data_IF_241828642344
#
_entry.id   IF_241828642344
#
_cell.length_a   1.000
_cell.length_b   1.000
_cell.length_c   1.000
_cell.angle_alpha   90.00
_cell.angle_beta   90.00
_cell.angle_gamma   90.00
#
_symmetry.space_group_name_H-M   'P 1'
#
loop_
_entity.id
_entity.type
_entity.pdbx_description
1 polymer ?
#
# COMPACT_ATOMS: atom_id res chain seq x y z
N UNK A 1 -6.87 5.66 47.04
CA UNK A 1 -5.65 6.17 46.46
C UNK A 1 -4.73 4.81 45.19
N UNK A 2 -4.95 3.72 46.00
CA UNK A 2 -4.14 2.98 44.80
C UNK A 2 -5.00 2.43 43.60
N UNK A 3 -6.18 2.51 43.64
CA UNK A 3 -7.14 2.37 42.49
C UNK A 3 -7.62 3.49 41.44
N UNK A 4 -7.23 4.14 42.04
CA UNK A 4 -7.02 5.82 40.95
C UNK A 4 -5.53 5.66 40.90
N UNK A 5 -4.40 5.67 41.66
CA UNK A 5 -3.37 4.87 40.55
C UNK A 5 -3.24 4.18 39.62
N UNK A 6 -3.42 3.21 40.00
CA UNK A 6 -3.47 1.78 38.94
C UNK A 6 -4.38 2.23 37.63
N UNK A 7 -5.19 2.79 37.35
CA UNK A 7 -6.27 3.14 36.25
C UNK A 7 -4.89 4.46 35.65
N UNK A 8 -4.37 5.15 36.55
CA UNK A 8 -3.79 6.08 35.67
C UNK A 8 -2.63 5.79 34.95
N UNK A 9 -1.91 4.30 35.56
CA UNK A 9 -0.95 4.11 35.06
C UNK A 9 -1.24 3.01 34.05
N UNK A 10 -2.46 2.15 33.80
CA UNK A 10 -3.41 1.88 32.83
C UNK A 10 -3.77 2.72 31.59
N UNK A 11 -4.33 4.07 32.20
CA UNK A 11 -4.59 5.34 30.79
C UNK A 11 -3.20 5.53 29.95
N UNK A 12 -1.83 5.41 30.68
CA UNK A 12 -0.85 6.24 30.53
C UNK A 12 0.15 5.09 29.57
N UNK A 13 -0.53 3.24 29.81
CA UNK A 13 0.38 2.30 29.30
C UNK A 13 -0.59 2.46 28.06
N UNK A 14 -2.09 2.38 27.84
CA UNK A 14 -2.63 2.50 26.85
C UNK A 14 -2.11 3.99 25.37
N UNK A 15 -2.05 5.18 26.13
CA UNK A 15 -1.86 6.04 25.33
C UNK A 15 -0.23 5.64 24.85
N UNK A 16 0.82 5.20 25.61
CA UNK A 16 2.27 5.00 25.29
C UNK A 16 1.91 3.49 23.81
N UNK A 17 1.16 2.50 23.87
CA UNK A 17 0.69 1.57 23.29
C UNK A 17 0.03 2.08 22.03
N UNK A 18 -0.81 3.37 21.49
CA UNK A 18 -1.03 3.69 21.29
C UNK A 18 -0.08 4.42 19.93
N UNK A 19 0.56 5.33 20.67
CA UNK A 19 1.63 6.10 19.98
C UNK A 19 2.35 5.19 18.96
N UNK A 20 3.41 3.93 19.86
CA UNK A 20 3.81 3.03 19.46
C UNK A 20 3.30 2.07 18.01
N UNK A 21 1.86 2.13 18.32
CA UNK A 21 1.14 1.52 17.01
C UNK A 21 1.68 2.85 15.61
N UNK A 22 1.24 3.68 16.07
CA UNK A 22 0.72 4.62 14.90
C UNK A 22 2.41 5.03 14.43
N UNK A 23 3.08 4.98 15.18
CA UNK A 23 4.69 5.04 14.68
C UNK A 23 4.97 3.73 13.67
N UNK A 24 4.51 2.60 14.23
CA UNK A 24 4.90 1.47 13.76
C UNK A 24 4.09 1.26 12.16
N UNK A 25 2.65 1.39 11.77
CA UNK A 25 1.93 1.79 11.28
C UNK A 25 2.52 2.74 10.23
N UNK A 26 2.60 4.14 10.03
CA UNK A 26 3.80 5.05 9.35
C UNK A 26 4.82 4.24 8.86
N UNK A 27 5.83 3.44 9.57
CA UNK A 27 7.11 2.61 9.23
C UNK A 27 7.13 1.52 8.49
N UNK A 28 5.57 0.73 8.15
CA UNK A 28 5.37 -0.25 7.61
C UNK A 28 4.93 0.34 6.31
N UNK A 29 3.98 1.19 6.20
CA UNK A 29 3.50 1.98 4.35
C UNK A 29 5.02 2.84 3.92
N UNK A 30 5.49 3.16 5.22
CA UNK A 30 6.84 3.93 4.20
C UNK A 30 7.56 3.13 3.54
N UNK A 31 7.91 2.10 4.48
CA UNK A 31 8.60 0.83 3.94
C UNK A 31 7.88 -0.05 2.41
N UNK A 32 6.64 0.23 2.48
CA UNK A 32 5.91 -0.74 1.67
C UNK A 32 6.54 0.27 0.23
N UNK A 33 6.12 1.36 0.23
CA UNK A 33 6.21 2.26 -0.55
C UNK A 33 7.59 1.93 -1.42
N UNK A 34 8.54 2.14 -0.54
CA UNK A 34 10.54 2.15 -0.76
C UNK A 34 10.43 0.95 -1.70
N UNK A 35 10.07 -0.52 -1.26
CA UNK A 35 10.23 -1.37 -1.55
C UNK A 35 9.06 -1.76 -2.87
N UNK A 36 7.81 -1.20 -2.96
CA UNK A 36 7.27 -1.43 -4.47
C UNK A 36 7.93 -0.44 -5.41
N UNK A 37 8.22 0.82 -5.35
CA UNK A 37 9.21 1.38 -6.17
C UNK A 37 9.99 1.08 -6.68
N UNK A 38 11.27 0.01 -6.04
CA UNK A 38 12.76 -0.85 -6.62
C UNK A 38 11.66 -2.07 -7.20
N UNK A 39 10.66 -2.60 -6.69
CA UNK A 39 9.84 -3.86 -7.27
C UNK A 39 9.57 -3.01 -8.97
N UNK A 40 8.89 -2.13 -9.00
CA UNK A 40 7.98 -1.56 -9.87
C UNK A 40 9.35 -1.27 -11.21
N UNK A 41 10.59 -0.85 -10.61
CA UNK A 41 11.55 -0.53 -11.88
C UNK A 41 12.48 -1.67 -12.15
N UNK A 42 12.54 -2.42 -11.44
CA UNK A 42 12.66 -3.99 -12.09
C UNK A 42 11.81 -4.78 -12.68
N UNK A 43 10.63 -5.06 -12.37
CA UNK A 43 9.08 -4.91 -13.26
C UNK A 43 8.96 -4.40 -14.67
N UNK A 44 9.12 -2.81 -14.74
CA UNK A 44 9.36 -2.41 -16.16
C UNK A 44 10.78 -2.70 -16.92
N UNK A 45 11.81 -2.82 -16.57
CA UNK A 45 13.12 -3.40 -17.43
C UNK A 45 12.66 -5.32 -17.86
N UNK A 46 11.84 -5.95 -16.99
CA UNK A 46 11.08 -6.94 -17.33
C UNK A 46 10.19 -6.98 -18.67
N UNK A 47 9.27 -5.89 -18.44
CA UNK A 47 8.11 -5.79 -19.02
C UNK A 47 8.86 -5.48 -20.65
N UNK A 48 9.87 -4.25 -20.93
CA UNK A 48 11.00 -3.75 -21.73
C UNK A 48 11.39 -5.29 -22.64
N UNK A 49 12.04 -6.10 -21.78
CA UNK A 49 12.43 -7.27 -22.34
C UNK A 49 11.63 -8.41 -22.61
N UNK A 50 10.68 -8.73 -22.29
CA UNK A 50 9.72 -9.04 -22.41
C UNK A 50 8.93 -8.57 -24.25
N UNK A 51 8.73 -7.57 -24.01
CA UNK A 51 8.62 -6.81 -25.59
C UNK A 51 8.98 -6.91 -26.38
N UNK A 52 10.90 -6.32 -26.55
CA UNK A 52 11.81 -7.43 -27.51
C UNK A 52 11.82 -8.58 -27.52
N UNK A 53 11.36 -9.40 -27.20
CA UNK A 53 11.24 -11.06 -27.23
C UNK A 53 9.86 -11.42 -27.80
N UNK A 54 9.02 -11.13 -27.65
CA UNK A 54 7.34 -10.71 -28.68
C UNK A 54 8.14 -10.15 -29.89
N UNK A 55 8.67 -8.98 -29.85
CA UNK A 55 8.82 -8.64 -31.04
C UNK A 55 9.68 -9.36 -32.03
N UNK A 56 10.31 -9.86 -31.47
CA UNK A 56 11.60 -10.80 -31.99
C UNK A 56 10.77 -12.15 -32.38
N UNK A 57 9.94 -12.47 -31.74
CA UNK A 57 9.05 -13.78 -32.50
C UNK A 57 7.95 -13.64 -33.23
N UNK A 58 7.66 -12.75 -33.24
CA UNK A 58 6.71 -12.40 -34.14
C UNK A 58 7.58 -11.73 -35.54
N UNK A 59 8.43 -10.66 -35.23
CA UNK A 59 9.32 -10.80 -36.59
C UNK A 59 9.82 -12.47 -37.75
N UNK A 60 10.13 -13.12 -36.94
CA UNK A 60 10.43 -14.47 -37.22
C UNK A 60 9.18 -15.25 -37.76
N UNK A 61 8.20 -15.11 -37.30
CA UNK A 61 6.87 -15.77 -37.85
C UNK A 61 6.46 -15.22 -39.04
N UNK A 62 6.46 -13.94 -38.80
CA UNK A 62 6.39 -12.92 -40.06
C UNK A 62 6.91 -13.04 -41.21
N UNK A 63 8.18 -13.28 -41.24
CA UNK A 63 9.43 -14.13 -42.03
C UNK A 63 9.33 -15.25 -42.16
N UNK A 64 8.31 -15.90 -42.07
CA UNK A 64 8.54 -17.50 -42.08
C UNK A 64 9.49 -18.33 -41.45
N UNK A 65 10.15 -17.79 -40.50
CA UNK A 65 11.27 -18.79 -39.94
C UNK A 65 10.97 -19.12 -38.55
N UNK A 66 9.77 -19.20 -38.45
CA UNK A 66 9.01 -20.31 -36.74
C UNK A 66 7.76 -20.01 -37.01
N UNK A 67 7.23 -21.11 -36.53
CA UNK A 67 5.62 -21.15 -36.29
C UNK A 67 5.52 -20.17 -36.08
N UNK A 68 3.63 -20.65 -35.45
CA UNK A 68 2.98 -18.98 -34.52
C UNK A 68 3.15 -19.42 -32.99
N UNK A 69 3.78 -20.30 -32.50
CA UNK A 69 3.80 -20.98 -31.36
C UNK A 69 4.74 -19.85 -30.23
N UNK A 70 5.75 -19.71 -30.43
CA UNK A 70 6.75 -18.64 -29.81
C UNK A 70 6.24 -17.30 -30.19
N UNK A 71 5.39 -16.95 -30.69
CA UNK A 71 4.49 -15.48 -30.66
C UNK A 71 3.68 -15.29 -29.23
N UNK A 72 2.59 -16.70 -28.97
CA UNK A 72 1.79 -16.77 -28.25
C UNK A 72 2.61 -16.89 -26.74
N UNK A 73 3.32 -17.63 -26.94
CA UNK A 73 4.55 -17.75 -25.72
C UNK A 73 4.52 -16.53 -24.85
N UNK A 74 5.45 -15.94 -25.64
CA UNK A 74 6.24 -14.30 -25.90
C UNK A 74 5.01 -13.43 -25.26
N UNK A 75 4.25 -13.37 -25.70
CA UNK A 75 2.85 -12.30 -25.63
C UNK A 75 2.70 -12.55 -24.26
N UNK A 76 2.26 -13.98 -24.30
CA UNK A 76 1.79 -14.54 -22.18
C UNK A 76 2.68 -14.38 -21.33
N UNK A 77 4.10 -14.28 -21.93
CA UNK A 77 5.45 -13.94 -20.40
C UNK A 77 5.22 -12.43 -20.60
N UNK A 78 4.75 -11.50 -21.53
CA UNK A 78 4.58 -10.14 -21.90
C UNK A 78 3.35 -9.32 -20.83
N UNK A 79 2.67 -10.28 -21.26
CA UNK A 79 1.35 -9.89 -20.54
C UNK A 79 1.48 -9.97 -18.83
N UNK A 80 2.46 -11.15 -18.99
CA UNK A 80 2.01 -11.60 -17.29
C UNK A 80 3.13 -10.59 -16.19
N UNK A 81 4.01 -9.83 -17.30
CA UNK A 81 4.88 -8.87 -16.84
C UNK A 81 4.74 -7.36 -16.63
N UNK A 82 3.76 -7.10 -17.30
CA UNK A 82 2.88 -5.87 -17.75
C UNK A 82 1.65 -6.27 -16.45
N UNK A 83 1.05 -7.36 -16.15
CA UNK A 83 0.31 -7.75 -15.13
C UNK A 83 0.72 -7.03 -13.70
N UNK A 84 2.34 -7.62 -13.47
CA UNK A 84 3.22 -7.65 -12.32
C UNK A 84 3.26 -6.30 -11.65
N UNK A 85 3.87 -5.52 -13.21
CA UNK A 85 3.91 -4.37 -12.97
C UNK A 85 2.88 -3.38 -12.08
N UNK A 86 1.66 -3.06 -13.02
CA UNK A 86 0.51 -2.78 -12.74
C UNK A 86 0.38 -3.32 -11.18
N UNK A 87 0.40 -4.48 -10.96
CA UNK A 87 -0.26 -4.79 -9.51
C UNK A 87 0.99 -4.45 -8.05
N UNK A 88 1.80 -4.20 -8.67
CA UNK A 88 2.95 -3.15 -8.25
C UNK A 88 2.59 -1.57 -7.62
N UNK A 89 2.27 -1.04 -9.02
CA UNK A 89 1.85 0.20 -8.68
C UNK A 89 0.63 0.69 -8.14
N UNK A 90 -0.36 -0.56 -8.33
CA UNK A 90 -1.46 -0.55 -7.15
C UNK A 90 -1.24 -0.97 -5.89
N UNK A 91 -0.26 -1.55 -5.50
CA UNK A 91 0.54 -1.90 -4.29
C UNK A 91 1.05 -0.85 -3.56
N UNK A 92 1.92 0.60 -4.40
CA UNK A 92 2.81 1.18 -3.92
C UNK A 92 1.22 2.63 -3.64
N UNK A 93 0.25 2.64 -4.34
CA UNK A 93 -0.88 3.72 -4.37
C UNK A 93 -1.78 3.44 -2.55
N UNK A 94 -1.94 2.09 -2.89
CA UNK A 94 -2.23 1.37 -1.34
C UNK A 94 -1.62 1.84 0.08
N UNK A 95 -0.28 1.58 -0.10
CA UNK A 95 0.54 2.19 0.57
C UNK A 95 1.46 3.76 1.14
N UNK A 96 0.74 4.28 0.02
CA UNK A 96 0.75 5.68 -0.12
C UNK A 96 -0.63 6.15 0.64
N UNK A 97 -1.60 5.42 0.63
CA UNK A 97 -3.45 5.63 1.30
C UNK A 97 -2.92 5.03 2.61
N UNK A 98 -2.29 3.97 3.26
CA UNK A 98 -1.62 3.54 4.41
C UNK A 98 -1.19 4.70 4.80
N UNK A 99 -0.72 5.25 4.41
CA UNK A 99 0.73 6.09 5.21
C UNK A 99 -0.43 7.57 5.52
N UNK A 100 -0.70 8.01 4.09
CA UNK A 100 -2.07 8.73 4.58
C UNK A 100 -2.99 8.86 6.13
N UNK A 101 -3.75 7.60 5.86
CA UNK A 101 -4.12 7.43 7.38
C UNK A 101 -3.23 7.52 8.44
N UNK A 102 -2.32 6.42 8.37
CA UNK A 102 -1.55 6.44 9.62
C UNK A 102 -0.48 7.49 10.22
N UNK A 103 -0.56 8.80 9.44
CA UNK A 103 -0.44 10.17 9.64
C UNK A 103 -1.28 10.85 10.16
N UNK A 104 -2.36 10.49 10.70
CA UNK A 104 -3.71 10.98 10.86
C UNK A 104 -4.82 11.87 10.04
N UNK A 105 -4.85 11.41 8.27
CA UNK A 105 -5.46 11.45 7.08
C UNK A 105 -6.30 12.98 7.25
N UNK A 106 -5.49 13.96 7.81
CA UNK A 106 -5.90 15.57 7.74
C UNK A 106 -7.22 15.80 8.20
N UNK A 107 -7.16 14.71 9.49
CA UNK A 107 -8.71 14.86 10.40
C UNK A 107 -7.54 15.94 11.41
N UNK A 108 -8.68 17.09 11.63
CA UNK A 108 -8.27 18.02 12.94
C UNK A 108 -8.63 17.63 14.03
N UNK A 109 -8.53 17.27 14.98
CA UNK A 109 -9.35 16.90 16.26
C UNK A 109 -10.79 17.76 15.84
N UNK A 110 -11.58 16.89 16.60
CA UNK A 110 -13.03 17.32 16.65
C UNK A 110 -12.56 18.65 17.73
N UNK A 111 -13.27 19.44 17.44
CA UNK A 111 -13.59 21.27 18.13
C UNK A 111 -14.08 20.14 19.64
N UNK A 112 -13.76 21.11 20.97
CA UNK A 112 -14.44 21.33 21.99
C UNK A 112 -15.97 21.14 21.91
N UNK A 113 -16.12 21.57 21.31
CA UNK A 113 -17.73 21.77 20.87
C UNK A 113 -18.89 20.89 20.31
N UNK A 114 -17.78 20.13 19.57
CA UNK A 114 -18.18 18.93 18.44
C UNK A 114 -18.16 17.86 19.42
N UNK A 115 -17.35 17.70 20.15
CA UNK A 115 -17.45 16.54 21.65
C UNK A 115 -18.37 16.95 21.90
N UNK A 116 -18.66 18.32 22.71
CA UNK A 116 -19.16 17.94 24.06
C UNK A 116 -20.57 17.89 23.25
N UNK A 117 -21.42 17.70 21.75
CA UNK A 117 -22.64 17.71 21.09
C UNK A 117 -22.78 16.47 21.08
N UNK A 118 -21.38 15.67 20.60
CA UNK A 118 -21.40 14.29 20.74
C UNK A 118 -21.98 13.48 22.27
N UNK A 119 -21.22 14.08 23.22
CA UNK A 119 -21.09 13.33 24.77
C UNK A 119 -22.76 13.73 24.95
N UNK A 120 -23.35 14.56 24.86
CA UNK A 120 -24.66 15.33 25.20
C UNK A 120 -25.91 14.04 24.15
N UNK A 121 -25.34 14.22 23.30
CA UNK A 121 -26.15 13.44 22.25
C UNK A 121 -26.32 11.78 22.81
N UNK A 122 -25.11 11.55 23.36
CA UNK A 122 -25.03 10.30 23.63
C UNK A 122 -25.75 10.36 25.17
N UNK A 123 -26.25 10.77 25.89
CA UNK A 123 -27.42 10.47 26.62
C UNK A 123 -26.40 10.04 28.05
N UNK A 124 -24.68 10.26 28.03
CA UNK A 124 -23.92 9.78 29.81
C UNK A 124 -24.02 11.71 30.43
N UNK A 125 -24.88 11.88 30.48
CA UNK A 125 -25.27 12.73 32.04
C UNK A 125 -26.52 11.83 33.37
N UNK A 126 -25.76 10.97 33.08
CA UNK A 126 -25.44 10.68 34.70
C UNK A 126 -25.44 8.75 35.07
#
# INVERSE_FOLDING_TARGET
MKLQDARAKEYQAQYENTVLKAAGEVQDAMTGIVQEKERKDKLTAGVDNAQGAFDLAENRFQAGLSDYQPVLDSERILLTMKRQENRSRGQELADLIHLYKALGGGWQPLSDAEQAEISRAEGKDK
#
